data_IF_287048034289
#
_entry.id   IF_287048034289
#
_cell.length_a   1.000
_cell.length_b   1.000
_cell.length_c   1.000
_cell.angle_alpha   90.00
_cell.angle_beta   90.00
_cell.angle_gamma   90.00
#
_symmetry.space_group_name_H-M   'P 1'
#
loop_
_entity.id
_entity.type
_entity.pdbx_description
1 polymer ?
#
# COMPACT_ATOMS: atom_id res chain seq x y z
N UNK A 1 -43.69 -11.13 -40.70
CA UNK A 1 -44.85 -11.42 -39.55
C UNK A 1 -44.28 -12.30 -38.69
N UNK A 2 -44.03 -12.10 -37.70
CA UNK A 2 -43.35 -13.24 -36.65
C UNK A 2 -42.45 -14.23 -36.70
N UNK A 3 -41.41 -14.42 -36.04
CA UNK A 3 -41.55 -14.94 -34.16
C UNK A 3 -40.43 -14.38 -33.63
N UNK A 4 -40.12 -13.76 -32.79
CA UNK A 4 -39.00 -13.93 -32.40
C UNK A 4 -38.76 -14.83 -31.10
N UNK A 5 -37.43 -15.89 -31.75
CA UNK A 5 -37.02 -16.99 -30.71
C UNK A 5 -36.05 -16.30 -29.81
N UNK A 6 -36.46 -15.86 -28.45
CA UNK A 6 -35.43 -16.17 -27.33
C UNK A 6 -34.24 -17.05 -27.22
N UNK A 7 -32.96 -17.13 -27.15
CA UNK A 7 -32.81 -18.62 -26.64
C UNK A 7 -32.56 -18.70 -25.30
N UNK A 8 -33.01 -19.75 -24.79
CA UNK A 8 -33.19 -19.58 -23.05
C UNK A 8 -31.94 -19.14 -22.55
N UNK A 9 -32.47 -19.13 -20.69
CA UNK A 9 -31.81 -18.38 -20.04
C UNK A 9 -30.42 -19.60 -19.69
N UNK A 10 -29.15 -19.68 -19.39
CA UNK A 10 -28.51 -19.85 -19.34
C UNK A 10 -28.18 -20.25 -18.14
N UNK A 11 -28.50 -22.13 -17.78
CA UNK A 11 -28.80 -23.05 -16.67
C UNK A 11 -27.72 -22.59 -15.91
N UNK A 12 -27.99 -21.95 -14.80
CA UNK A 12 -26.73 -22.24 -13.62
C UNK A 12 -26.16 -22.95 -12.67
N UNK A 13 -24.69 -23.35 -13.23
CA UNK A 13 -24.31 -24.65 -12.74
C UNK A 13 -24.64 -25.07 -11.76
N UNK A 14 -24.74 -26.02 -11.24
CA UNK A 14 -25.73 -26.67 -10.39
C UNK A 14 -23.99 -27.70 -9.80
N UNK A 15 -23.68 -27.01 -8.82
CA UNK A 15 -22.72 -27.74 -7.90
C UNK A 15 -22.74 -29.38 -7.99
N UNK A 16 -22.07 -30.70 -7.60
CA UNK A 16 -22.52 -31.46 -6.74
C UNK A 16 -22.55 -31.83 -5.62
N UNK A 17 -23.00 -32.25 -4.84
CA UNK A 17 -23.33 -31.97 -3.82
C UNK A 17 -22.37 -32.66 -2.73
N UNK A 18 -20.98 -32.73 -2.98
CA UNK A 18 -19.96 -33.11 -2.41
C UNK A 18 -18.84 -32.38 -1.72
N UNK A 19 -18.99 -31.26 -2.42
CA UNK A 19 -18.44 -30.26 -1.64
C UNK A 19 -18.14 -30.41 0.27
N UNK A 20 -17.14 -30.46 0.68
CA UNK A 20 -16.50 -30.71 2.42
C UNK A 20 -16.75 -29.49 3.20
N UNK A 21 -17.83 -28.44 2.55
CA UNK A 21 -17.35 -26.82 3.40
C UNK A 21 -19.05 -26.60 3.62
N UNK A 22 -20.14 -27.34 3.58
CA UNK A 22 -21.34 -27.08 3.77
C UNK A 22 -21.78 -27.40 5.67
N UNK A 23 -21.16 -26.67 6.28
CA UNK A 23 -21.61 -26.52 8.04
C UNK A 23 -22.91 -25.42 8.34
N UNK A 24 -23.14 -25.88 8.79
CA UNK A 24 -24.82 -25.10 9.04
C UNK A 24 -24.69 -23.58 8.92
N UNK A 25 -25.74 -22.94 7.90
CA UNK A 25 -25.66 -21.55 7.97
C UNK A 25 -26.51 -21.01 9.43
N UNK A 26 -25.87 -20.05 9.82
CA UNK A 26 -26.29 -19.55 11.21
C UNK A 26 -27.57 -18.71 11.05
N UNK A 27 -28.60 -19.36 11.87
CA UNK A 27 -29.37 -18.69 12.13
C UNK A 27 -29.44 -17.87 13.10
N UNK A 28 -29.46 -16.36 12.97
CA UNK A 28 -29.57 -15.25 13.93
C UNK A 28 -30.73 -14.19 13.27
N UNK A 29 -31.87 -14.18 13.23
CA UNK A 29 -32.79 -13.65 14.32
C UNK A 29 -32.17 -12.14 15.06
N UNK A 30 -32.62 -11.61 14.83
CA UNK A 30 -32.22 -9.58 14.66
C UNK A 30 -31.56 -9.75 16.24
N UNK A 31 -30.36 -9.14 16.11
CA UNK A 31 -30.08 -8.09 17.02
C UNK A 31 -29.15 -6.48 16.15
N UNK A 32 -29.51 -5.72 16.44
CA UNK A 32 -28.94 -4.85 16.18
C UNK A 32 -27.87 -4.02 15.99
N UNK A 33 -26.82 -4.31 15.19
CA UNK A 33 -25.30 -3.75 14.94
C UNK A 33 -25.27 -2.05 14.98
N UNK A 34 -24.91 -1.42 16.72
CA UNK A 34 -24.20 -0.26 16.38
C UNK A 34 -23.15 -0.23 16.27
N UNK A 35 -22.34 -1.09 15.97
CA UNK A 35 -20.92 -0.80 15.99
C UNK A 35 -20.39 -0.10 14.21
N UNK A 36 -20.72 -0.92 13.23
CA UNK A 36 -20.42 -0.47 11.92
C UNK A 36 -21.38 0.79 11.96
N UNK A 37 -22.30 1.47 12.03
CA UNK A 37 -22.63 3.18 11.60
C UNK A 37 -21.58 3.48 12.59
N UNK A 38 -20.79 3.31 13.70
CA UNK A 38 -20.09 4.19 14.54
C UNK A 38 -18.34 4.30 14.18
N UNK A 39 -17.83 3.21 13.07
CA UNK A 39 -17.00 2.59 12.56
C UNK A 39 -16.62 3.86 11.10
N UNK A 40 -17.76 3.53 10.29
CA UNK A 40 -18.46 4.84 9.36
C UNK A 40 -17.74 6.07 9.83
N UNK A 41 -18.86 6.24 10.56
CA UNK A 41 -19.27 7.58 10.68
C UNK A 41 -17.43 8.31 11.35
N UNK A 42 -16.49 7.31 12.16
CA UNK A 42 -15.41 7.91 12.38
C UNK A 42 -14.70 8.02 11.76
N UNK A 43 -14.39 6.94 10.32
CA UNK A 43 -13.66 7.31 9.32
C UNK A 43 -13.97 8.37 8.17
N UNK A 44 -15.30 8.78 8.20
CA UNK A 44 -15.69 10.09 7.65
C UNK A 44 -15.11 11.13 8.12
N UNK A 45 -15.14 11.28 9.68
CA UNK A 45 -14.90 12.71 10.73
C UNK A 45 -13.01 12.93 10.18
N UNK A 46 -12.11 11.39 10.32
CA UNK A 46 -10.78 11.36 10.01
C UNK A 46 -10.72 11.88 8.71
N UNK A 47 -11.54 11.51 8.10
CA UNK A 47 -11.30 11.94 6.10
C UNK A 47 -11.25 13.67 6.56
N UNK A 48 -12.11 14.24 7.32
CA UNK A 48 -13.08 15.43 6.84
C UNK A 48 -11.64 16.26 7.36
N UNK A 49 -11.19 15.90 8.56
CA UNK A 49 -10.05 16.97 9.42
C UNK A 49 -9.42 16.88 8.58
N UNK A 50 -8.23 15.48 7.94
CA UNK A 50 -7.50 15.34 6.96
C UNK A 50 -7.85 16.70 5.84
N UNK A 51 -8.81 16.68 5.17
CA UNK A 51 -9.10 18.12 4.43
C UNK A 51 -8.89 19.43 4.99
N UNK A 52 -9.53 19.71 6.05
CA UNK A 52 -9.59 20.72 6.87
C UNK A 52 -7.58 20.89 6.90
N UNK A 53 -6.83 20.07 7.47
CA UNK A 53 -5.29 20.12 7.38
C UNK A 53 -4.75 20.34 6.56
N UNK A 54 -4.87 19.62 5.72
CA UNK A 54 -4.46 19.82 3.69
C UNK A 54 -4.86 21.51 2.96
N UNK A 55 -6.20 21.91 3.13
CA UNK A 55 -6.43 23.05 2.89
C UNK A 55 -5.81 24.26 3.91
N UNK A 56 -5.87 24.20 4.86
CA UNK A 56 -4.93 24.96 5.51
C UNK A 56 -3.16 24.90 5.68
N UNK A 57 -2.81 24.50 5.59
CA UNK A 57 -1.85 24.04 5.29
C UNK A 57 -0.87 24.74 3.77
N UNK A 58 -2.25 24.45 2.68
CA UNK A 58 -2.31 25.00 1.55
C UNK A 58 -2.24 26.73 1.71
N UNK A 59 -2.97 26.98 2.82
CA UNK A 59 -2.95 28.47 3.09
C UNK A 59 -1.55 29.04 3.79
N UNK A 60 -0.27 28.28 3.66
CA UNK A 60 0.95 28.86 4.71
C UNK A 60 0.84 28.64 5.96
N UNK A 61 -0.21 27.43 6.39
CA UNK A 61 -0.55 27.29 8.01
C UNK A 61 0.52 26.22 8.43
N UNK A 62 1.69 26.64 8.76
CA UNK A 62 2.91 26.11 9.55
C UNK A 62 2.48 24.68 10.23
N UNK A 63 1.63 24.85 11.47
CA UNK A 63 1.04 23.82 11.74
C UNK A 63 0.51 23.20 11.63
N UNK A 64 -0.35 23.58 10.70
CA UNK A 64 -1.50 22.17 10.31
C UNK A 64 -0.43 21.55 9.04
N UNK A 65 0.77 22.35 8.85
CA UNK A 65 1.88 21.51 7.71
C UNK A 65 2.09 20.33 8.99
N UNK A 66 2.71 20.77 10.37
CA UNK A 66 3.24 20.08 10.93
C UNK A 66 2.45 18.60 11.72
N UNK A 67 1.14 18.95 11.98
CA UNK A 67 0.21 17.70 12.12
C UNK A 67 -0.02 16.92 10.92
N UNK A 68 0.29 17.30 9.44
CA UNK A 68 0.45 16.43 8.40
C UNK A 68 2.13 15.31 8.41
N UNK A 69 2.47 16.16 8.71
CA UNK A 69 4.11 15.56 8.63
C UNK A 69 3.89 14.48 9.78
N UNK A 70 3.85 14.52 10.94
CA UNK A 70 3.93 13.15 12.00
C UNK A 70 2.84 12.67 11.67
N UNK A 71 1.57 12.91 11.05
CA UNK A 71 0.31 11.80 10.58
C UNK A 71 1.53 10.82 9.12
N UNK A 72 2.08 10.94 8.67
CA UNK A 72 2.70 10.68 7.41
C UNK A 72 4.25 10.38 7.84
N UNK A 73 5.09 10.72 8.46
CA UNK A 73 6.42 10.66 8.57
C UNK A 73 6.61 8.84 8.62
N UNK A 74 6.22 8.19 9.50
CA UNK A 74 6.30 6.66 9.34
C UNK A 74 5.98 6.36 8.39
N UNK A 75 4.97 6.40 7.25
CA UNK A 75 4.47 5.80 6.00
C UNK A 75 5.50 6.37 4.91
N UNK A 76 6.33 7.52 4.62
CA UNK A 76 7.33 8.14 4.15
C UNK A 76 8.15 7.62 4.37
N UNK A 77 8.53 7.85 5.19
CA UNK A 77 10.45 6.83 6.00
C UNK A 77 10.24 5.12 5.85
N UNK A 78 9.27 4.42 5.37
CA UNK A 78 9.23 3.12 5.33
C UNK A 78 9.25 2.76 4.32
N UNK A 79 8.66 3.85 3.29
CA UNK A 79 8.49 3.20 2.17
C UNK A 79 10.08 3.65 1.39
N UNK A 80 10.69 4.73 1.37
CA UNK A 80 11.96 5.32 1.14
C UNK A 80 12.93 4.02 1.74
N UNK A 81 12.81 3.49 3.29
CA UNK A 81 13.82 3.00 3.98
C UNK A 81 13.82 1.34 2.71
N UNK A 82 12.79 1.13 3.19
CA UNK A 82 12.36 0.09 2.35
C UNK A 82 13.12 0.10 0.94
N UNK A 83 13.30 1.10 0.23
CA UNK A 83 14.15 1.34 -1.17
C UNK A 83 15.52 1.52 -1.18
N UNK A 84 15.88 1.81 -0.08
CA UNK A 84 17.39 2.23 0.03
C UNK A 84 18.35 1.41 1.26
N UNK A 85 17.78 0.96 1.55
CA UNK A 85 17.95 -0.03 2.61
C UNK A 85 19.24 0.76 3.60
N UNK A 86 19.29 1.48 3.94
CA UNK A 86 19.98 2.57 4.62
C UNK A 86 19.46 3.62 5.06
N UNK A 87 19.57 3.84 6.61
CA UNK A 87 18.51 4.80 7.64
C UNK A 87 19.21 5.83 7.06
N UNK A 88 20.89 6.56 7.23
CA UNK A 88 20.93 8.20 6.94
C UNK A 88 20.29 8.65 5.54
N UNK A 89 20.36 7.47 4.67
CA UNK A 89 19.83 8.18 3.29
C UNK A 89 18.31 7.86 3.52
N UNK A 90 17.20 7.01 4.06
CA UNK A 90 16.27 7.26 4.31
C UNK A 90 15.57 8.44 5.23
N UNK A 91 16.61 8.41 6.17
CA UNK A 91 16.01 9.98 6.99
C UNK A 91 16.14 11.38 6.02
N UNK A 92 17.39 11.38 4.67
CA UNK A 92 17.57 12.44 4.32
C UNK A 92 16.75 12.85 3.38
N UNK A 93 16.29 11.23 2.56
CA UNK A 93 15.62 11.61 1.54
C UNK A 93 13.74 11.60 1.89
N UNK A 94 13.61 11.29 2.92
CA UNK A 94 12.31 11.38 3.83
C UNK A 94 12.05 12.99 4.36
N UNK A 95 13.26 13.77 4.59
CA UNK A 95 13.47 15.19 5.01
C UNK A 95 13.04 16.03 3.55
N UNK A 96 13.71 15.48 2.94
CA UNK A 96 13.58 16.22 0.95
C UNK A 96 12.12 16.12 0.72
N UNK A 97 11.72 14.32 0.88
CA UNK A 97 10.34 14.69 0.83
C UNK A 97 9.10 15.52 1.56
N UNK A 98 9.25 15.92 2.41
CA UNK A 98 8.58 16.61 3.05
C UNK A 98 8.84 18.04 2.86
N UNK A 99 10.17 18.73 2.77
CA UNK A 99 10.75 19.86 2.40
C UNK A 99 9.81 20.30 0.79
N UNK A 100 9.85 19.22 -0.46
CA UNK A 100 9.24 19.50 -1.72
C UNK A 100 7.60 19.60 -1.63
N UNK A 101 7.12 18.64 -0.37
CA UNK A 101 5.57 18.56 -0.07
C UNK A 101 5.45 19.66 0.50
N UNK A 102 5.71 20.61 1.02
CA UNK A 102 5.53 21.79 1.87
C UNK A 102 5.77 23.02 0.84
N UNK A 103 6.81 22.97 -0.64
CA UNK A 103 6.71 23.44 -1.23
C UNK A 103 5.78 23.60 -2.46
N UNK A 104 5.41 22.54 -2.46
CA UNK A 104 3.92 22.14 -3.56
C UNK A 104 2.60 21.97 -3.08
N UNK A 105 2.36 21.86 -1.71
CA UNK A 105 1.34 21.88 -1.28
C UNK A 105 -0.22 22.81 -2.01
N UNK A 106 0.68 23.78 -2.05
CA UNK A 106 -0.56 25.09 -2.99
C UNK A 106 -1.00 24.17 -4.33
N UNK A 107 -0.27 23.25 -5.22
CA UNK A 107 -0.74 22.53 -5.74
C UNK A 107 -1.79 21.41 -6.03
N UNK A 108 -1.07 20.95 -4.99
CA UNK A 108 -2.38 19.42 -4.53
C UNK A 108 -3.65 19.46 -5.33
N UNK A 109 -3.76 18.42 -5.69
CA UNK A 109 -5.56 18.41 -5.57
C UNK A 109 -5.82 16.61 -5.12
N UNK A 110 -7.27 16.46 -5.11
CA UNK A 110 -7.44 15.37 -4.63
C UNK A 110 -8.33 14.64 -5.30
N UNK A 111 -8.13 14.71 -6.52
CA UNK A 111 -8.10 13.80 -7.68
C UNK A 111 -8.01 12.52 -7.84
N UNK A 112 -9.09 11.62 -6.89
CA UNK A 112 -8.56 10.12 -6.97
C UNK A 112 -7.39 10.42 -6.37
N UNK A 113 -6.63 10.76 -5.34
CA UNK A 113 -5.56 11.25 -4.69
C UNK A 113 -5.77 10.75 -3.63
N UNK A 114 -5.15 10.29 -2.78
CA UNK A 114 -5.46 10.68 -1.04
C UNK A 114 -3.70 11.28 -1.06
N UNK A 115 -3.65 11.94 -0.26
CA UNK A 115 -2.90 12.65 0.31
C UNK A 115 -1.37 12.02 0.46
N UNK A 116 -1.38 10.87 1.68
CA UNK A 116 -0.25 9.77 1.77
C UNK A 116 0.29 9.24 0.30
N UNK A 117 -0.90 9.00 -0.47
CA UNK A 117 -0.30 8.69 -2.24
C UNK A 117 0.64 9.55 -2.82
N UNK A 118 0.65 10.75 -2.57
CA UNK A 118 0.77 12.17 -2.97
C UNK A 118 2.25 12.05 -2.28
N UNK A 119 2.25 12.11 -1.16
CA UNK A 119 3.80 11.90 -0.70
C UNK A 119 4.52 11.02 -0.81
N UNK A 120 4.26 10.01 -1.32
CA UNK A 120 4.74 8.39 -1.63
C UNK A 120 5.24 8.76 -3.03
N UNK A 121 4.40 9.51 -3.65
CA UNK A 121 4.86 9.72 -5.53
C UNK A 121 6.22 10.83 -5.25
N UNK A 122 6.30 11.64 -4.38
CA UNK A 122 7.39 12.78 -4.34
C UNK A 122 8.56 11.98 -3.86
N UNK A 123 8.34 10.62 -2.39
CA UNK A 123 9.50 9.87 -2.32
C UNK A 123 9.91 9.12 -3.48
N UNK A 124 9.10 8.99 -4.14
CA UNK A 124 9.25 7.30 -5.31
C UNK A 124 10.22 8.07 -5.88
N UNK A 125 9.63 9.95 -6.75
CA UNK A 125 10.79 10.26 -7.12
C UNK A 125 12.07 10.73 -6.89
N UNK A 126 12.01 11.18 -5.89
CA UNK A 126 13.47 11.14 -5.37
C UNK A 126 14.38 9.96 -5.20
N UNK A 127 13.43 8.61 -4.87
CA UNK A 127 14.28 7.64 -4.78
C UNK A 127 15.29 7.25 -6.05
N UNK A 128 14.39 7.25 -7.02
CA UNK A 128 14.42 7.43 -8.83
C UNK A 128 15.59 8.01 -9.13
N UNK A 129 15.86 9.40 -8.88
CA UNK A 129 16.50 10.59 -8.85
C UNK A 129 18.03 10.14 -7.98
N UNK A 130 17.79 10.10 -6.74
CA UNK A 130 19.22 9.82 -6.07
C UNK A 130 20.30 8.09 -6.88
N UNK A 131 19.15 6.95 -7.55
CA UNK A 131 19.29 6.23 -8.34
C UNK A 131 20.21 6.37 -9.47
N UNK A 132 19.66 7.03 -10.29
CA UNK A 132 19.74 7.95 -11.62
C UNK A 132 21.37 8.38 -11.55
N UNK A 133 21.41 9.52 -10.38
CA UNK A 133 22.73 10.09 -10.54
C UNK A 133 23.61 9.46 -9.87
N UNK A 134 23.13 7.98 -8.79
CA UNK A 134 24.54 7.72 -8.79
C UNK A 134 24.75 6.65 -9.56
N UNK A 135 24.26 6.35 -10.32
CA UNK A 135 24.16 5.63 -11.79
C UNK A 135 25.30 5.85 -13.07
N UNK A 136 24.88 7.44 -12.84
CA UNK A 136 25.95 8.43 -13.64
C UNK A 136 27.34 8.72 -13.19
N UNK A 137 27.55 8.42 -11.89
CA UNK A 137 28.92 8.80 -11.20
C UNK A 137 29.09 7.09 -11.54
N UNK A 138 28.65 6.18 -11.43
CA UNK A 138 28.90 4.27 -11.61
C UNK A 138 28.49 3.63 -12.40
N UNK A 139 29.16 3.16 -13.62
CA UNK A 139 28.39 2.48 -14.69
C UNK A 139 28.27 1.51 -14.08
N UNK A 140 26.63 0.38 -14.28
CA UNK A 140 26.66 -0.85 -13.44
C UNK A 140 26.64 -0.92 -12.14
N UNK A 141 25.57 -1.46 -11.40
CA UNK A 141 25.17 -2.66 -11.13
C UNK A 141 23.83 -2.48 -10.08
N UNK A 142 22.45 -3.17 -10.52
CA UNK A 142 21.17 -3.43 -10.08
C UNK A 142 21.10 -2.44 -8.55
N UNK A 143 19.52 -2.28 -8.81
CA UNK A 143 19.37 -2.04 -7.53
C UNK A 143 19.40 -3.12 -6.40
N UNK A 144 20.69 -2.48 -5.36
CA UNK A 144 20.48 -3.58 -4.11
C UNK A 144 19.47 -2.83 -3.20
N UNK A 145 18.06 -3.61 -3.13
CA UNK A 145 17.37 -3.15 -2.03
C UNK A 145 17.69 -4.03 -1.20
N UNK A 146 18.57 -4.26 0.26
CA UNK A 146 19.42 -4.74 0.80
C UNK A 146 19.30 -4.49 2.48
N UNK A 147 18.46 -5.11 3.48
CA UNK A 147 18.52 -5.34 4.79
C UNK A 147 17.39 -4.16 5.33
N UNK A 148 16.71 -4.91 5.98
CA UNK A 148 15.30 -4.39 7.10
C UNK A 148 14.85 -5.06 8.08
N UNK A 149 15.57 -4.55 9.21
CA UNK A 149 14.73 -5.23 10.49
C UNK A 149 13.59 -4.30 10.38
N UNK A 150 12.79 -4.83 10.99
CA UNK A 150 11.04 -4.25 11.29
C UNK A 150 11.01 -4.15 12.46
N UNK A 151 12.02 -3.76 13.12
CA UNK A 151 11.71 -3.21 14.78
C UNK A 151 11.42 -1.96 14.90
N UNK A 152 10.12 -2.19 15.51
CA UNK A 152 9.39 -0.37 16.07
C UNK A 152 9.44 -0.85 17.41
N UNK A 153 9.53 0.14 18.45
CA UNK A 153 9.45 -0.24 19.83
C UNK A 153 8.23 -0.61 20.58
N UNK A 154 8.25 -1.64 20.16
CA UNK A 154 6.82 -2.84 21.79
C UNK A 154 6.87 -3.87 20.57
N UNK A 155 7.62 -4.62 21.24
CA UNK A 155 7.80 -6.40 20.93
C UNK A 155 7.22 -7.05 21.97
N UNK A 156 6.51 -7.59 22.18
CA UNK A 156 6.06 -8.50 23.06
C UNK A 156 6.52 -9.96 22.78
N UNK A 157 6.27 -11.09 23.80
CA UNK A 157 7.19 -11.96 24.32
C UNK A 157 7.55 -13.30 22.76
N UNK A 158 6.60 -13.17 22.07
CA UNK A 158 6.75 -13.63 20.66
C UNK A 158 7.36 -13.30 19.62
N UNK A 159 8.80 -12.51 20.26
CA UNK A 159 9.87 -11.16 19.15
C UNK A 159 10.09 -11.75 18.13
N UNK A 160 11.14 -13.62 18.68
CA UNK A 160 11.61 -14.14 17.83
C UNK A 160 10.98 -14.82 16.80
N UNK A 161 9.88 -15.52 17.31
CA UNK A 161 9.05 -16.00 15.90
C UNK A 161 8.42 -15.01 14.73
N UNK A 162 7.86 -14.14 15.52
CA UNK A 162 7.49 -12.96 14.93
C UNK A 162 8.84 -12.39 14.06
N UNK A 163 10.03 -11.85 14.26
CA UNK A 163 11.12 -11.47 13.81
C UNK A 163 11.30 -12.87 12.69
N UNK A 164 11.62 -14.20 12.93
CA UNK A 164 12.09 -15.07 11.48
C UNK A 164 10.85 -15.32 10.56
N UNK A 165 9.66 -15.15 11.02
CA UNK A 165 8.10 -15.18 9.95
C UNK A 165 8.87 -13.54 9.06
N UNK A 166 8.51 -12.99 9.90
CA UNK A 166 8.91 -11.04 9.13
C UNK A 166 10.49 -11.50 8.65
N UNK A 167 11.42 -11.90 8.56
CA UNK A 167 12.44 -11.64 7.81
C UNK A 167 12.09 -12.98 6.52
N UNK A 168 11.44 -14.02 6.85
CA UNK A 168 11.35 -14.85 5.69
C UNK A 168 10.38 -14.36 4.42
N UNK A 169 9.15 -13.81 4.87
CA UNK A 169 8.70 -12.44 3.86
C UNK A 169 8.99 -11.55 3.75
N UNK A 170 10.10 -11.43 4.12
CA UNK A 170 10.88 -9.48 3.79
C UNK A 170 11.90 -10.70 2.67
N UNK A 171 12.77 -11.66 2.80
CA UNK A 171 13.59 -11.94 1.99
C UNK A 171 12.76 -12.51 0.59
N UNK A 172 11.35 -12.94 0.88
CA UNK A 172 10.53 -13.38 -0.41
C UNK A 172 10.13 -11.86 -1.18
N UNK A 173 9.67 -11.17 -0.52
CA UNK A 173 9.82 -10.11 -0.85
C UNK A 173 11.18 -9.20 -2.19
N UNK A 174 11.76 -9.34 -1.17
CA UNK A 174 12.96 -8.89 -2.05
C UNK A 174 13.63 -10.25 -3.27
N UNK A 175 13.16 -11.01 -3.21
CA UNK A 175 13.19 -12.36 -4.54
C UNK A 175 12.56 -11.40 -5.62
N UNK A 176 11.41 -10.55 -5.55
CA UNK A 176 10.40 -10.53 -6.26
C UNK A 176 11.33 -9.49 -7.71
N UNK A 177 10.62 -9.49 -8.87
CA UNK A 177 11.15 -8.19 -9.63
C UNK A 177 11.02 -6.96 -9.32
N UNK A 178 11.56 -6.13 -9.42
CA UNK A 178 11.55 -4.50 -9.21
C UNK A 178 9.91 -3.74 -8.75
N UNK A 179 9.46 -4.06 -10.07
CA UNK A 179 8.00 -3.30 -9.83
C UNK A 179 6.71 -4.12 -9.22
N UNK A 180 7.30 -5.84 -9.22
CA UNK A 180 6.51 -6.60 -8.11
C UNK A 180 6.50 -6.44 -6.84
N UNK A 181 8.14 -5.92 -6.47
CA UNK A 181 8.28 -5.27 -4.95
C UNK A 181 7.41 -4.38 -4.48
N UNK A 182 7.90 -3.14 -5.64
CA UNK A 182 7.10 -1.77 -4.98
C UNK A 182 5.59 -1.94 -5.12
N UNK A 183 5.10 -2.38 -6.20
CA UNK A 183 3.63 -3.12 -5.78
C UNK A 183 3.12 -3.82 -5.01
N UNK A 184 3.96 -4.76 -4.13
CA UNK A 184 3.08 -5.34 -2.93
C UNK A 184 3.51 -4.23 -2.02
N UNK A 185 4.40 -3.54 -2.01
CA UNK A 185 4.69 -2.55 -0.88
C UNK A 185 3.89 -1.58 -0.22
N UNK A 186 3.46 -0.79 -1.60
CA UNK A 186 2.21 0.23 -2.03
C UNK A 186 0.87 -0.69 -1.18
N UNK A 187 0.73 -1.86 -2.10
CA UNK A 187 -0.57 -2.37 -1.64
C UNK A 187 -1.16 -3.29 -0.27
N UNK A 188 0.14 -3.67 0.78
CA UNK A 188 -0.06 -4.44 1.12
C UNK A 188 0.64 -4.21 2.54
N UNK A 189 1.71 -3.21 2.47
CA UNK A 189 2.83 -2.41 3.41
C UNK A 189 2.04 -1.15 3.62
N UNK A 190 1.40 -0.27 2.91
CA UNK A 190 1.23 0.85 2.90
C UNK A 190 -0.26 0.96 2.47
N UNK A 191 -1.17 -0.03 2.56
CA UNK A 191 -2.63 -0.04 2.08
C UNK A 191 -3.09 0.56 1.27
N UNK A 192 -2.51 1.11 0.06
CA UNK A 192 -3.01 1.88 -0.79
C UNK A 192 -3.84 1.28 -2.05
N UNK A 193 -4.98 1.64 -2.47
CA UNK A 193 -6.07 1.22 -3.44
C UNK A 193 -4.91 0.91 -4.91
N UNK A 194 -5.62 0.20 -5.76
CA UNK A 194 -5.31 -0.43 -7.05
C UNK A 194 -5.13 1.05 -7.62
N UNK A 195 -6.04 2.48 -7.52
CA UNK A 195 -6.09 3.25 -8.15
C UNK A 195 -4.73 4.28 -7.55
N UNK A 196 -5.03 3.98 -6.17
CA UNK A 196 -3.65 4.88 -5.64
C UNK A 196 -2.49 4.59 -6.22
N UNK A 197 -2.21 3.26 -6.01
CA UNK A 197 -0.96 2.61 -6.74
C UNK A 197 -0.74 2.52 -8.11
N UNK A 198 -1.56 2.51 -8.91
CA UNK A 198 -1.11 3.22 -10.42
C UNK A 198 -1.02 4.27 -10.53
N UNK A 199 -1.29 5.14 -9.53
CA UNK A 199 -0.92 6.66 -10.12
C UNK A 199 0.09 7.38 -9.23
N UNK A 200 1.21 6.34 -8.39
CA UNK A 200 2.20 6.16 -7.94
C UNK A 200 3.26 5.67 -8.88
N UNK A 201 2.95 4.55 -9.26
CA UNK A 201 3.71 3.68 -10.28
C UNK A 201 3.51 4.51 -11.70
N UNK A 202 2.79 5.18 -12.14
CA UNK A 202 2.30 5.42 -13.53
C UNK A 202 2.23 4.63 -14.30
N UNK A 203 0.98 3.88 -13.57
CA UNK A 203 0.72 2.62 -15.00
C UNK A 203 -0.81 2.91 -14.67
N UNK A 204 -1.88 1.75 -15.69
CA UNK A 204 -2.92 1.92 -15.39
C UNK A 204 -3.45 0.66 -14.58
N UNK A 205 -4.70 0.70 -13.90
CA UNK A 205 -5.47 -0.03 -12.84
C UNK A 205 -5.15 -1.44 -13.37
N UNK A 206 -5.18 -1.86 -14.19
CA UNK A 206 -5.58 -3.34 -14.87
C UNK A 206 -3.64 -3.93 -15.34
N UNK A 207 -3.08 -2.71 -15.50
CA UNK A 207 -1.74 -3.68 -15.30
C UNK A 207 -0.97 -3.95 -13.68
N UNK A 208 -1.62 -2.39 -12.65
CA UNK A 208 -1.52 -3.29 -11.29
C UNK A 208 -2.44 -4.38 -10.71
N UNK A 209 -3.24 -4.52 -11.18
CA UNK A 209 -3.69 -5.92 -10.87
C UNK A 209 -3.24 -6.81 -11.26
N UNK A 210 -3.08 -7.27 -12.66
CA UNK A 210 -1.71 -8.03 -13.37
C UNK A 210 -0.61 -8.31 -12.26
N UNK A 211 0.43 -7.44 -12.23
CA UNK A 211 1.43 -7.33 -11.78
C UNK A 211 1.41 -7.62 -10.03
N UNK A 212 -0.09 -7.41 -9.10
CA UNK A 212 -0.22 -7.77 -7.62
C UNK A 212 -0.50 -9.18 -7.92
N UNK A 213 -1.47 -10.07 -9.00
CA UNK A 213 -1.47 -10.99 -8.89
C UNK A 213 -0.17 -11.73 -9.25
N UNK A 214 0.71 -11.24 -10.31
CA UNK A 214 1.91 -11.54 -10.29
C UNK A 214 2.59 -12.03 -8.70
N UNK A 215 3.13 -11.09 -8.34
CA UNK A 215 3.53 -10.85 -7.39
C UNK A 215 2.90 -11.85 -6.22
N UNK A 216 1.41 -11.93 -5.97
CA UNK A 216 1.04 -12.67 -5.26
C UNK A 216 1.69 -13.86 -5.27
N UNK A 217 1.80 -14.51 -6.57
CA UNK A 217 1.57 -16.00 -6.91
C UNK A 217 2.81 -16.59 -6.56
N UNK A 218 4.40 -15.41 -7.05
CA UNK A 218 5.44 -15.18 -6.72
C UNK A 218 5.76 -15.59 -5.52
N UNK A 219 5.34 -14.39 -3.88
CA UNK A 219 5.36 -14.91 -3.28
C UNK A 219 4.97 -16.11 -2.49
N UNK A 220 3.47 -16.55 -2.78
CA UNK A 220 2.94 -17.99 -2.90
C UNK A 220 4.06 -19.15 -2.95
N UNK A 221 4.91 -19.19 -4.09
CA UNK A 221 5.64 -20.24 -4.28
C UNK A 221 6.83 -20.42 -3.08
N UNK A 222 7.25 -18.95 -2.52
CA UNK A 222 8.26 -18.71 -2.30
C UNK A 222 8.60 -19.10 -0.56
N UNK A 223 7.51 -18.77 -0.03
CA UNK A 223 6.85 -19.35 1.27
C UNK A 223 6.43 -20.21 1.53
N UNK A 224 7.05 -21.02 2.41
CA UNK A 224 6.15 -22.33 2.70
C UNK A 224 4.79 -22.16 3.27
N UNK A 225 4.34 -23.66 3.40
CA UNK A 225 2.63 -23.45 3.56
C UNK A 225 1.98 -23.58 4.88
N UNK A 226 3.19 -23.33 5.92
CA UNK A 226 3.01 -23.40 7.04
C UNK A 226 2.71 -22.11 7.75
N UNK A 227 3.19 -20.92 7.32
CA UNK A 227 2.79 -19.51 7.72
C UNK A 227 0.80 -19.43 7.70
N UNK A 228 0.16 -20.25 7.59
CA UNK A 228 -1.24 -20.36 7.79
C UNK A 228 -2.04 -20.75 9.09
#
# INVERSE_FOLDING_TARGET
MFEHAVPPPSQGYRMPDTWPFAGPLPTTSGVAQPARSNELATREDASEELRRLVLRAKTGDTDAFGTLYDRYLDLVYRYVYFRVGSHPLAEDLTSETFLRALRRIADFTWQGRDFGAWLVTIARNLVADHFKSGRYRLEVTTAQVIDVPLDGPHIPENAVVTAMINDRVLSAVRALGPEQQECVVLRFLHGMSLAETALVMGKKSGAIKALQFRAIRALARALPSDLG
#
